data_IF_397172318487
#
_entry.id   IF_397172318487
#
_cell.length_a   1.000
_cell.length_b   1.000
_cell.length_c   1.000
_cell.angle_alpha   90.00
_cell.angle_beta   90.00
_cell.angle_gamma   90.00
#
_symmetry.space_group_name_H-M   'P 1'
#
loop_
_entity.id
_entity.type
_entity.pdbx_description
1 polymer ?
#
# COMPACT_ATOMS: atom_id res chain seq x y z
N UNK A 1 -25.70 -19.61 4.34
CA UNK A 1 -24.05 -19.33 4.53
C UNK A 1 -23.08 -20.03 4.46
N UNK A 2 -22.16 -19.82 3.86
CA UNK A 2 -20.84 -20.03 3.20
C UNK A 2 -19.63 -19.39 4.17
N UNK A 3 -19.38 -19.92 4.69
CA UNK A 3 -18.60 -19.29 5.48
C UNK A 3 -16.75 -20.00 5.00
N UNK A 4 -16.92 -18.50 4.13
CA UNK A 4 -15.45 -18.38 3.29
C UNK A 4 -14.38 -17.64 4.09
N UNK A 5 -14.40 -17.38 5.24
CA UNK A 5 -12.90 -16.80 6.18
C UNK A 5 -11.68 -17.92 5.66
N UNK A 6 -11.26 -18.21 4.44
CA UNK A 6 -9.60 -18.48 4.58
C UNK A 6 -8.89 -17.93 5.00
N UNK A 7 -8.53 -18.57 6.29
CA UNK A 7 -7.17 -18.18 7.04
C UNK A 7 -6.55 -17.22 6.18
N UNK A 8 -6.06 -17.61 4.59
CA UNK A 8 -5.60 -16.62 3.32
C UNK A 8 -6.05 -15.49 3.59
N UNK A 9 -7.65 -15.25 3.11
CA UNK A 9 -8.06 -14.24 2.66
C UNK A 9 -8.20 -13.37 4.07
N UNK A 10 -7.99 -13.48 5.22
CA UNK A 10 -7.93 -12.83 6.33
C UNK A 10 -6.29 -12.40 6.52
N UNK A 11 -5.37 -13.56 6.62
CA UNK A 11 -4.22 -13.00 6.28
C UNK A 11 -3.73 -11.75 5.49
N UNK A 12 -4.22 -11.90 4.20
CA UNK A 12 -4.16 -10.57 2.74
C UNK A 12 -4.86 -9.38 3.36
N UNK A 13 -5.96 -9.15 3.98
CA UNK A 13 -6.22 -8.23 4.82
C UNK A 13 -5.47 -7.23 5.94
N UNK A 14 -4.43 -8.27 5.96
CA UNK A 14 -3.38 -7.34 7.01
C UNK A 14 -2.43 -6.31 6.12
N UNK A 15 -2.40 -5.09 6.20
CA UNK A 15 -1.34 -3.98 5.87
C UNK A 15 0.26 -4.39 5.98
N UNK A 16 0.47 -5.09 7.25
CA UNK A 16 1.42 -5.44 7.61
C UNK A 16 1.92 -6.91 7.08
N UNK A 17 0.85 -7.35 6.20
CA UNK A 17 1.44 -9.25 5.38
C UNK A 17 1.76 -8.40 3.81
N UNK A 18 0.62 -7.49 3.99
CA UNK A 18 1.32 -7.38 2.05
C UNK A 18 2.28 -6.27 1.67
N UNK A 19 3.02 -5.62 3.36
CA UNK A 19 3.93 -4.88 3.24
C UNK A 19 5.27 -5.96 2.82
N UNK A 20 4.75 -7.29 3.89
CA UNK A 20 5.74 -8.34 4.26
C UNK A 20 6.42 -8.76 2.70
N UNK A 21 5.14 -9.35 2.16
CA UNK A 21 4.93 -9.71 0.47
C UNK A 21 6.12 -8.61 -0.68
N UNK A 22 5.72 -7.78 -0.71
CA UNK A 22 6.24 -6.84 -1.37
C UNK A 22 7.43 -6.42 -0.89
N UNK A 23 8.43 -6.87 0.07
CA UNK A 23 9.47 -6.18 0.71
C UNK A 23 10.47 -7.82 -0.25
N UNK A 24 9.28 -8.67 0.17
CA UNK A 24 9.41 -10.11 -0.70
C UNK A 24 10.17 -10.25 -1.94
N UNK A 25 9.09 -9.44 -2.52
CA UNK A 25 9.35 -9.64 -4.26
C UNK A 25 10.00 -8.53 -4.76
N UNK A 26 10.40 -7.64 -3.60
CA UNK A 26 11.72 -6.87 -3.96
C UNK A 26 13.12 -7.30 -3.53
N UNK A 27 13.23 -8.08 -2.75
CA UNK A 27 14.78 -9.25 -2.45
C UNK A 27 14.57 -9.56 -3.72
N UNK A 28 13.53 -10.50 -3.89
CA UNK A 28 13.34 -11.61 -5.04
C UNK A 28 13.62 -10.78 -6.77
N UNK A 29 13.48 -9.76 -7.04
CA UNK A 29 14.11 -8.77 -7.72
C UNK A 29 15.06 -8.50 -7.99
N UNK A 30 15.86 -7.88 -6.64
CA UNK A 30 16.96 -7.62 -7.01
C UNK A 30 17.85 -8.62 -7.00
N UNK A 31 18.01 -9.54 -6.37
CA UNK A 31 18.64 -10.82 -6.49
C UNK A 31 18.82 -11.23 -8.13
N UNK A 32 17.38 -11.62 -8.51
CA UNK A 32 16.79 -11.45 -9.56
C UNK A 32 17.87 -11.32 -10.61
N UNK A 33 17.90 -9.84 -10.58
CA UNK A 33 18.54 -9.09 -11.25
C UNK A 33 20.20 -9.06 -11.02
N UNK A 34 20.82 -8.97 -9.85
CA UNK A 34 22.05 -9.30 -9.47
C UNK A 34 22.80 -11.09 -10.32
N UNK A 35 21.93 -12.03 -10.28
CA UNK A 35 22.42 -13.28 -10.99
C UNK A 35 22.24 -12.52 -12.78
N UNK A 36 21.24 -12.13 -13.04
CA UNK A 36 21.44 -11.93 -14.30
C UNK A 36 22.32 -11.01 -14.85
N UNK A 37 22.67 -10.34 -13.52
CA UNK A 37 24.05 -9.15 -14.78
C UNK A 37 25.34 -10.24 -14.21
N UNK A 38 25.43 -11.26 -13.43
CA UNK A 38 26.37 -12.02 -13.43
C UNK A 38 26.55 -12.51 -14.36
N UNK A 39 25.54 -13.16 -15.08
CA UNK A 39 25.08 -13.94 -17.05
C UNK A 39 25.31 -13.23 -17.59
N UNK A 40 26.06 -11.44 -17.70
CA UNK A 40 26.58 -10.98 -18.73
C UNK A 40 25.40 -10.00 -19.22
N UNK A 41 24.54 -9.76 -18.26
CA UNK A 41 23.54 -8.57 -18.73
C UNK A 41 23.39 -7.07 -18.17
N UNK A 42 24.05 -6.10 -19.06
CA UNK A 42 24.43 -4.83 -18.65
C UNK A 42 23.00 -3.93 -17.75
N UNK A 43 22.83 -4.18 -16.74
CA UNK A 43 21.88 -3.35 -16.37
C UNK A 43 22.35 -1.83 -15.69
N UNK A 44 21.43 -1.18 -15.91
CA UNK A 44 21.57 0.25 -15.36
C UNK A 44 22.00 0.38 -13.61
N UNK A 45 23.06 1.00 -12.89
CA UNK A 45 23.13 0.96 -11.48
C UNK A 45 21.96 1.32 -10.90
N UNK A 46 20.91 1.85 -11.63
CA UNK A 46 19.74 2.17 -10.77
C UNK A 46 18.46 1.13 -11.21
N UNK A 47 18.63 0.63 -11.42
CA UNK A 47 17.59 -0.71 -11.67
C UNK A 47 16.84 -0.81 -10.62
N UNK A 48 17.84 -1.40 -9.10
CA UNK A 48 16.98 -1.01 -7.66
C UNK A 48 16.18 -0.59 -6.87
N UNK A 49 16.57 0.80 -7.59
CA UNK A 49 16.01 1.95 -7.54
C UNK A 49 14.58 2.24 -7.86
N UNK A 50 15.01 1.61 -9.74
CA UNK A 50 13.42 1.76 -10.54
C UNK A 50 12.66 0.51 -9.46
N UNK A 51 13.14 -1.06 -9.13
CA UNK A 51 12.44 -1.60 -8.75
C UNK A 51 11.55 -1.30 -7.41
N UNK A 52 12.38 -1.06 -6.40
CA UNK A 52 11.86 -0.51 -4.98
C UNK A 52 10.55 0.72 -5.18
N UNK A 53 10.66 1.51 -6.32
CA UNK A 53 9.96 2.94 -6.77
C UNK A 53 8.74 1.62 -7.26
N UNK A 54 8.91 0.83 -8.13
CA UNK A 54 7.56 0.31 -8.62
C UNK A 54 6.73 -0.41 -7.61
N UNK A 55 7.29 -1.11 -6.94
CA UNK A 55 6.68 -1.79 -6.02
C UNK A 55 5.95 -1.02 -4.59
N UNK A 56 6.50 0.49 -4.57
CA UNK A 56 5.85 0.96 -2.97
C UNK A 56 4.60 1.42 -3.99
N UNK A 57 5.12 1.58 -5.60
CA UNK A 57 3.60 2.37 -5.99
C UNK A 57 2.51 1.41 -5.77
N UNK A 58 2.87 -0.40 -6.09
CA UNK A 58 2.02 -1.36 -6.53
C UNK A 58 1.57 -1.45 -4.87
N UNK A 59 2.40 -1.49 -3.81
CA UNK A 59 1.69 -1.39 -2.45
C UNK A 59 0.64 -0.48 -2.00
N UNK A 60 1.00 0.72 -2.41
CA UNK A 60 0.13 1.92 -2.45
C UNK A 60 -1.34 1.49 -3.19
N UNK A 61 -1.33 1.29 -4.33
CA UNK A 61 -2.39 1.12 -5.21
C UNK A 61 -3.34 0.00 -4.28
N UNK A 62 -2.61 -1.46 -4.22
CA UNK A 62 -3.25 -2.36 -3.39
C UNK A 62 -3.76 -2.31 -2.11
N UNK A 63 -3.13 -1.83 -1.24
CA UNK A 63 -3.26 -1.16 0.25
C UNK A 63 -4.94 -0.40 0.26
N UNK A 64 -4.66 0.36 -0.84
CA UNK A 64 -5.69 1.49 -0.73
C UNK A 64 -6.85 0.65 -1.30
N UNK A 65 -7.03 -0.04 -2.05
CA UNK A 65 -8.24 -0.54 -2.37
C UNK A 65 -8.81 -1.61 -1.69
N UNK A 66 -7.98 -2.45 -1.13
CA UNK A 66 -8.23 -3.30 0.27
C UNK A 66 -8.96 -2.54 1.14
N UNK A 67 -8.34 -0.99 1.86
CA UNK A 67 -8.74 -0.64 2.74
C UNK A 67 -10.12 -0.39 2.86
N UNK A 68 -11.09 -0.50 1.50
CA UNK A 68 -12.27 -0.29 1.02
C UNK A 68 -13.21 -1.50 1.99
N UNK A 69 -12.06 -2.61 1.94
CA UNK A 69 -12.49 -4.08 1.92
C UNK A 69 -12.58 -4.42 3.61
N UNK A 70 -11.88 -3.40 4.11
CA UNK A 70 -11.78 -3.50 5.33
C UNK A 70 -13.01 -3.34 6.44
N UNK A 71 -13.42 -4.41 7.55
CA UNK A 71 -14.59 -3.98 8.59
C UNK A 71 -14.09 -3.00 9.17
N UNK A 72 -13.08 -2.59 9.50
CA UNK A 72 -12.50 -1.56 11.08
C UNK A 72 -11.63 -0.56 10.19
N UNK A 73 -12.10 0.62 9.85
CA UNK A 73 -11.33 1.55 8.57
C UNK A 73 -10.92 2.20 9.68
N UNK A 74 -10.49 2.49 11.04
CA UNK A 74 -9.66 3.37 11.80
C UNK A 74 -8.69 2.82 11.95
N UNK A 75 -8.72 1.03 12.46
CA UNK A 75 -7.58 0.53 12.61
C UNK A 75 -6.97 0.08 11.24
N UNK A 76 -7.61 -0.16 9.89
CA UNK A 76 -6.61 -0.41 9.01
C UNK A 76 -6.00 0.93 8.64
N UNK A 77 -6.25 1.78 8.23
CA UNK A 77 -5.93 3.47 8.28
C UNK A 77 -4.35 3.54 9.25
N UNK A 78 -4.82 3.28 10.58
CA UNK A 78 -3.35 3.81 11.16
C UNK A 78 -2.10 2.71 10.89
N UNK A 79 -2.96 0.99 10.93
CA UNK A 79 -1.96 -0.21 10.59
C UNK A 79 -1.48 0.11 8.68
N UNK A 80 -2.12 0.79 7.91
CA UNK A 80 -1.42 0.73 6.34
C UNK A 80 -0.87 1.72 6.56
N UNK A 81 -0.83 2.94 7.19
CA UNK A 81 0.31 4.22 7.56
C UNK A 81 1.75 3.41 7.93
N UNK A 82 1.74 2.80 9.45
CA UNK A 82 2.56 2.56 9.63
C UNK A 82 3.24 1.24 8.86
N UNK A 83 2.23 0.68 8.01
CA UNK A 83 3.36 -0.66 6.93
C UNK A 83 3.94 0.30 6.32
N UNK A 84 3.59 1.30 5.62
CA UNK A 84 4.03 1.84 4.26
C UNK A 84 5.37 2.19 4.57
N UNK A 85 5.44 3.28 5.89
CA UNK A 85 6.67 3.85 6.26
C UNK A 85 7.77 2.87 6.31
N UNK A 86 7.05 1.64 7.35
CA UNK A 86 8.38 0.68 7.25
C UNK A 86 8.51 -0.05 5.85
N UNK A 87 7.96 0.26 4.96
CA UNK A 87 7.99 -0.55 3.96
C UNK A 87 9.17 0.45 3.15
N UNK A 88 8.52 1.37 3.25
CA UNK A 88 9.15 2.50 1.89
C UNK A 88 10.78 2.59 2.91
N UNK A 89 11.00 2.59 3.87
CA UNK A 89 12.19 2.50 5.02
C UNK A 89 12.94 0.84 4.25
N UNK A 90 12.56 0.20 4.80
CA UNK A 90 13.08 -1.05 3.92
C UNK A 90 13.70 -1.28 2.47
N UNK A 91 12.59 -0.66 1.57
CA UNK A 91 12.62 -0.48 0.23
C UNK A 91 14.12 0.12 0.03
N UNK A 92 14.05 1.55 0.92
CA UNK A 92 14.76 2.45 0.25
C UNK A 92 16.82 1.83 1.11
N UNK A 93 16.63 1.18 1.83
CA UNK A 93 17.34 0.39 2.35
C UNK A 93 18.30 -0.80 1.17
N UNK A 94 17.23 -1.42 0.66
CA UNK A 94 17.56 -2.49 -0.13
C UNK A 94 17.82 -1.64 -0.83
N UNK A 95 17.27 -0.88 -1.98
CA UNK A 95 17.85 -0.02 -3.39
C UNK A 95 19.28 0.41 -2.77
N UNK A 96 19.62 0.78 -1.71
CA UNK A 96 20.83 1.64 -1.84
C UNK A 96 22.04 0.34 -1.30
N UNK A 97 21.37 -0.92 -0.80
CA UNK A 97 22.51 -1.84 -0.78
C UNK A 97 22.92 -2.58 -2.30
N UNK A 98 21.81 -2.74 -2.92
CA UNK A 98 22.16 -3.24 -3.77
C UNK A 98 22.30 -1.80 -5.40
N UNK A 99 22.77 -0.98 -4.98
CA UNK A 99 22.77 -0.16 -6.49
C UNK A 99 24.43 -0.12 -5.82
N UNK A 100 24.39 0.48 -4.02
CA UNK A 100 25.21 1.28 -3.53
C UNK A 100 25.34 3.35 -4.22
N UNK A 101 24.45 3.30 -4.59
CA UNK A 101 24.01 4.79 -5.03
C UNK A 101 23.00 4.96 -3.92
N UNK A 102 23.89 6.45 -3.12
CA UNK A 102 22.90 7.17 -1.85
C UNK A 102 21.55 8.02 -2.68
N UNK A 103 20.64 7.56 -1.93
CA UNK A 103 18.90 8.78 -2.70
C UNK A 103 19.42 9.78 -3.26
N UNK A 104 20.47 10.91 -2.83
CA UNK A 104 20.94 12.18 -3.71
C UNK A 104 21.60 11.80 -5.02
N UNK A 105 22.21 10.68 -5.49
CA UNK A 105 22.99 10.39 -6.39
C UNK A 105 22.19 9.47 -7.60
N UNK A 106 20.63 8.89 -6.79
CA UNK A 106 19.61 8.68 -7.50
C UNK A 106 18.66 9.12 -8.24
N UNK A 107 19.43 10.42 -8.34
CA UNK A 107 18.57 11.65 -9.40
C UNK A 107 17.09 12.08 -8.42
N UNK A 108 16.41 11.82 -9.84
CA UNK A 108 14.70 11.98 -9.78
C UNK A 108 14.41 10.80 -8.68
N UNK A 109 14.76 9.29 -8.64
CA UNK A 109 13.90 8.88 -7.72
C UNK A 109 14.02 8.69 -6.19
N UNK A 110 14.71 10.48 -5.18
CA UNK A 110 14.43 11.41 -4.23
C UNK A 110 12.81 11.83 -4.44
N UNK A 111 12.91 12.75 -5.73
CA UNK A 111 11.01 13.11 -6.09
C UNK A 111 10.30 11.98 -5.77
N UNK A 112 10.98 10.98 -6.47
CA UNK A 112 9.94 10.05 -7.22
C UNK A 112 9.26 9.19 -5.61
N UNK A 113 10.44 9.48 -4.60
CA UNK A 113 9.69 8.43 -3.34
C UNK A 113 8.82 9.50 -2.46
N UNK A 114 9.16 10.99 -2.36
CA UNK A 114 8.27 12.38 -2.01
C UNK A 114 7.04 12.04 -2.57
N UNK A 115 6.73 12.09 -3.77
CA UNK A 115 5.74 12.01 -4.40
C UNK A 115 4.98 10.85 -4.42
N UNK A 116 5.77 9.23 -4.22
CA UNK A 116 4.55 8.29 -3.67
C UNK A 116 4.46 8.09 -2.34
N UNK A 117 5.37 9.18 -1.97
CA UNK A 117 4.50 9.05 0.12
C UNK A 117 3.69 9.87 0.41
N UNK A 118 3.76 11.17 -0.37
CA UNK A 118 2.43 12.08 -0.03
C UNK A 118 1.35 11.64 -1.30
N UNK A 119 1.65 11.31 -2.44
CA UNK A 119 0.72 10.63 -3.32
C UNK A 119 -0.32 9.65 -2.27
N UNK A 120 0.60 8.51 -1.75
CA UNK A 120 -0.28 7.89 -1.13
C UNK A 120 -1.12 8.07 0.23
N UNK A 121 -0.37 8.83 1.07
CA UNK A 121 -1.11 9.53 2.27
C UNK A 121 -2.28 10.32 1.71
N UNK A 122 -2.57 11.65 0.92
CA UNK A 122 -3.02 12.03 0.14
C UNK A 122 -4.17 10.55 -0.26
N UNK A 123 -4.38 10.01 -0.78
CA UNK A 123 -5.10 9.11 -1.19
C UNK A 123 -5.68 8.13 0.05
N UNK A 124 -5.03 7.48 0.78
CA UNK A 124 -5.11 7.42 2.05
C UNK A 124 -6.69 7.36 3.11
N UNK A 125 -6.19 9.27 3.46
CA UNK A 125 -6.74 10.31 3.43
C UNK A 125 -8.81 10.43 2.99
N UNK A 126 -8.59 10.77 1.50
CA UNK A 126 -9.39 10.82 0.34
C UNK A 126 -10.19 9.29 0.97
N UNK A 127 -9.86 8.18 0.37
CA UNK A 127 -10.36 6.87 1.21
C UNK A 127 -11.11 6.82 2.71
N UNK A 128 -10.51 6.90 3.50
CA UNK A 128 -10.74 7.02 4.68
C UNK A 128 -12.13 8.17 5.14
N UNK A 129 -12.10 9.08 4.29
CA UNK A 129 -13.05 10.34 4.58
C UNK A 129 -14.27 10.13 3.67
N UNK A 130 -13.98 9.41 2.99
CA UNK A 130 -15.34 9.20 1.68
C UNK A 130 -16.17 8.02 2.83
N UNK A 131 -15.70 6.99 3.20
CA UNK A 131 -16.00 5.84 3.64
C UNK A 131 -16.54 6.42 5.52
N UNK A 132 -16.20 7.70 6.02
CA UNK A 132 -16.95 8.34 6.78
C UNK A 132 -18.11 8.92 6.58
N UNK A 133 -18.13 9.35 5.50
CA UNK A 133 -19.41 10.39 4.97
C UNK A 133 -20.50 8.73 4.92
N UNK A 134 -19.95 7.88 4.01
CA UNK A 134 -20.74 6.80 3.41
C UNK A 134 -21.91 6.14 5.01
N UNK A 135 -20.78 5.45 6.03
CA UNK A 135 -21.20 5.18 7.49
C UNK A 135 -22.01 6.52 8.11
N UNK A 136 -21.82 7.91 8.05
CA UNK A 136 -22.80 8.80 8.21
C UNK A 136 -24.27 8.78 7.86
N UNK A 137 -24.14 8.72 6.10
CA UNK A 137 -25.54 8.70 5.69
C UNK A 137 -26.15 7.22 5.94
N UNK A 138 -25.92 6.18 6.18
CA UNK A 138 -26.06 4.96 6.26
C UNK A 138 -26.84 5.07 7.95
N UNK A 139 -26.24 6.05 8.40
CA UNK A 139 -26.52 5.99 9.96
C UNK A 139 -27.53 7.16 9.72
N UNK A 140 -27.69 7.97 9.33
CA UNK A 140 -28.88 9.41 9.22
C UNK A 140 -30.50 8.33 8.70
N UNK A 141 -30.20 7.82 7.14
CA UNK A 141 -31.20 6.74 7.19
C UNK A 141 -32.22 5.99 7.45
N UNK A 142 -31.26 5.22 8.85
CA UNK A 142 -31.57 4.58 10.23
C UNK A 142 -32.03 5.47 11.23
N UNK A 143 -32.35 6.46 11.17
CA UNK A 143 -32.46 7.53 12.81
C UNK A 143 -33.73 7.97 12.04
N UNK A 144 -34.36 7.86 10.80
CA UNK A 144 -35.51 8.52 10.36
C UNK A 144 -36.44 7.63 10.50
N UNK A 145 -37.49 7.40 11.82
CA UNK A 145 -37.95 6.11 12.23
C UNK A 145 -39.41 6.70 10.76
N UNK A 146 -39.27 5.63 9.79
CA UNK A 146 -40.42 6.16 8.83
C UNK A 146 -41.52 6.68 9.51
N UNK A 147 -42.15 7.70 9.20
CA UNK A 147 -43.24 8.74 9.61
C UNK A 147 -44.07 7.79 8.93
N UNK A 148 -45.02 6.88 9.23
CA UNK A 148 -46.22 6.50 9.08
C UNK A 148 -47.34 7.52 8.89
N UNK A 149 -47.19 8.01 7.76
CA UNK A 149 -48.34 9.35 7.56
C UNK A 149 -49.53 8.09 7.50
N UNK A 150 -50.68 7.88 8.92
CA UNK A 150 -51.80 7.73 8.95
C UNK A 150 -52.67 8.53 7.49
N UNK A 151 -52.91 7.85 6.79
CA UNK A 151 -54.15 8.03 5.29
C UNK A 151 -55.48 8.65 6.82
N UNK A 152 -55.61 10.04 6.68
CA UNK A 152 -56.70 10.01 7.26
C UNK A 152 -58.28 9.91 6.09
#
# INVERSE_FOLDING_TARGET
MISTKGPLLEKVKSPFAQAAVVVALIIIADFGAFFIGEAGADFEQRLPWTISTTFILFFAMFNSMLSLLSDNMDRYWLRSMLSYVVMVVMAALLAWGFSSLTINEAGSYRWLFIVLTFGYLLWLSIVGFVRRIVEFAQKEEWNQPRLRKKKK
#
